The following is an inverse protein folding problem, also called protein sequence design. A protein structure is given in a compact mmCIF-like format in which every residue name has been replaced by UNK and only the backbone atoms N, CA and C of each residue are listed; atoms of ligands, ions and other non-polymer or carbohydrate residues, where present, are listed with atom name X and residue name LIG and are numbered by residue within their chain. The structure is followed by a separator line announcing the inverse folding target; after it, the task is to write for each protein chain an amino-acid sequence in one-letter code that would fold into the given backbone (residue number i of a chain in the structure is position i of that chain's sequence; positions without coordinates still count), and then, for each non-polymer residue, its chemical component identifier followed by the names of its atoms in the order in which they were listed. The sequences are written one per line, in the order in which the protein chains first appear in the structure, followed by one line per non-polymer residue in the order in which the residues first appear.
data_IF_484812116352
#
_entry.id   IF_484812116352
#
_cell.length_a   1.000
_cell.length_b   1.000
_cell.length_c   1.000
_cell.angle_alpha   90.00
_cell.angle_beta   90.00
_cell.angle_gamma   90.00
#
_symmetry.space_group_name_H-M   'P 1'
#
loop_
_entity.id
_entity.type
_entity.pdbx_description
1 polymer ?
#
# COMPACT_ATOMS: atom_id res chain seq x y z
N UNK A 1 -11.73 -15.94 -10.92
CA UNK A 1 -13.24 -15.65 -9.91
C UNK A 1 -14.59 -15.45 -10.77
N UNK A 2 -15.31 -16.41 -10.57
CA UNK A 2 -16.70 -16.34 -10.89
C UNK A 2 -17.18 -15.00 -9.62
N UNK A 3 -18.60 -14.62 -10.31
CA UNK A 3 -19.34 -13.40 -10.41
C UNK A 3 -19.60 -13.46 -8.51
N UNK A 4 -20.37 -14.87 -8.59
CA UNK A 4 -20.16 -15.37 -6.61
C UNK A 4 -18.71 -15.67 -5.79
N UNK A 5 -18.20 -15.85 -6.36
CA UNK A 5 -16.62 -15.53 -5.27
C UNK A 5 -16.50 -14.39 -5.56
N UNK A 6 -16.65 -13.44 -6.15
CA UNK A 6 -15.98 -12.25 -6.13
C UNK A 6 -16.64 -11.16 -5.04
N UNK A 7 -18.24 -11.23 -4.91
CA UNK A 7 -19.36 -11.45 -4.01
C UNK A 7 -18.98 -11.69 -2.45
N UNK A 8 -18.30 -12.74 -2.49
CA UNK A 8 -18.18 -13.68 -0.82
C UNK A 8 -17.25 -12.78 -0.57
N UNK A 9 -16.10 -13.06 -1.57
CA UNK A 9 -14.94 -12.60 -0.89
C UNK A 9 -14.72 -11.28 -0.90
N UNK A 10 -15.20 -10.14 -1.69
CA UNK A 10 -15.44 -8.46 -0.91
C UNK A 10 -16.52 -8.53 -0.14
N UNK A 11 -17.19 -9.13 0.41
CA UNK A 11 -18.02 -9.44 1.48
C UNK A 11 -17.21 -9.60 2.94
N UNK A 12 -16.92 -11.32 2.86
CA UNK A 12 -15.61 -11.37 3.81
C UNK A 12 -14.81 -10.78 4.39
N UNK A 13 -13.57 -10.18 3.31
CA UNK A 13 -13.17 -9.17 3.74
C UNK A 13 -13.15 -8.15 4.29
N UNK A 14 -14.20 -7.75 3.35
CA UNK A 14 -14.43 -6.32 3.68
C UNK A 14 -15.16 -6.39 5.44
N UNK A 15 -16.76 -7.20 5.79
CA UNK A 15 -16.90 -7.42 7.28
C UNK A 15 -15.71 -7.77 8.09
N UNK A 16 -14.79 -8.35 7.78
CA UNK A 16 -13.60 -9.03 8.54
C UNK A 16 -12.66 -7.69 8.55
N UNK A 17 -12.62 -6.51 8.22
CA UNK A 17 -11.88 -6.02 8.48
C UNK A 17 -10.36 -6.35 7.79
N UNK A 18 -10.43 -7.13 6.76
CA UNK A 18 -9.17 -7.69 6.49
C UNK A 18 -8.42 -7.34 5.44
N UNK A 19 -8.62 -5.38 5.24
CA UNK A 19 -8.01 -5.08 4.00
C UNK A 19 -7.34 -3.52 4.54
N UNK A 20 -6.01 -3.93 4.86
CA UNK A 20 -5.18 -2.40 5.15
C UNK A 20 -5.00 -2.14 3.83
N UNK A 21 -3.90 -1.49 3.36
CA UNK A 21 -3.00 -1.01 2.21
C UNK A 21 -3.57 -1.79 1.05
N UNK A 22 -4.33 -3.45 1.29
CA UNK A 22 -4.83 -4.16 0.18
C UNK A 22 -3.70 -4.97 -0.65
N UNK A 23 -2.90 -4.73 -0.84
CA UNK A 23 -1.74 -4.79 -1.90
C UNK A 23 -1.70 -6.57 -1.45
N UNK A 24 -1.53 -7.30 -0.27
CA UNK A 24 -1.30 -8.96 -0.62
C UNK A 24 -2.80 -9.69 -0.51
N UNK A 25 -4.00 -8.80 -0.68
CA UNK A 25 -4.99 -9.31 -0.26
C UNK A 25 -5.67 -10.02 -1.84
N UNK A 26 -5.59 -9.66 -2.85
CA UNK A 26 -5.61 -10.48 -3.76
C UNK A 26 -5.30 -11.63 -4.02
N UNK A 27 -4.12 -11.89 -3.56
CA UNK A 27 -2.88 -13.11 -3.84
C UNK A 27 -3.32 -14.25 -2.37
N UNK A 28 -3.66 -13.16 -1.24
CA UNK A 28 -4.74 -13.92 -0.23
C UNK A 28 -6.04 -14.56 -0.74
N UNK A 29 -6.77 -13.67 -1.33
CA UNK A 29 -8.20 -14.61 -1.73
C UNK A 29 -7.73 -15.91 -2.77
N UNK A 30 -6.70 -15.71 -3.91
CA UNK A 30 -6.34 -16.74 -4.64
C UNK A 30 -5.79 -18.26 -3.93
N UNK A 31 -4.95 -17.64 -2.72
CA UNK A 31 -4.70 -19.26 -2.08
C UNK A 31 -6.23 -19.35 -1.20
N UNK A 32 -6.73 -18.53 -0.72
CA UNK A 32 -7.94 -19.07 0.26
C UNK A 32 -8.91 -19.80 -1.29
N UNK A 33 -9.24 -19.30 -2.34
CA UNK A 33 -10.17 -19.97 -3.65
C UNK A 33 -9.15 -21.49 -3.34
N UNK A 34 -7.98 -21.77 -3.42
CA UNK A 34 -7.21 -22.87 -3.90
C UNK A 34 -7.36 -23.66 -2.89
N UNK A 35 -7.54 -23.72 -1.81
CA UNK A 35 -7.85 -24.00 -0.31
C UNK A 35 -9.15 -24.70 -0.21
N UNK A 36 -9.95 -23.62 -0.63
CA UNK A 36 -11.68 -23.82 -0.31
C UNK A 36 -12.33 -24.82 -1.31
N UNK A 37 -11.53 -25.13 -2.73
CA UNK A 37 -11.87 -26.10 -3.36
C UNK A 37 -11.53 -27.20 -3.06
N UNK A 38 -10.95 -27.22 -2.56
CA UNK A 38 -10.52 -28.70 -2.16
C UNK A 38 -10.99 -28.82 -0.46
N UNK A 39 -11.47 -28.22 0.77
CA UNK A 39 -11.34 -28.52 1.43
C UNK A 39 -12.89 -26.95 2.41
N UNK A 40 -13.96 -27.85 1.99
CA UNK A 40 -14.81 -26.22 1.96
C UNK A 40 -15.05 -26.23 3.31
N UNK A 41 -14.41 -26.91 4.32
CA UNK A 41 -14.59 -27.00 6.35
C UNK A 41 -13.21 -26.38 6.41
N UNK A 42 -12.45 -25.59 6.13
CA UNK A 42 -11.00 -25.51 6.71
C UNK A 42 -11.01 -25.32 8.23
N UNK A 43 -10.20 -26.03 8.97
CA UNK A 43 -9.69 -25.40 10.10
C UNK A 43 -8.65 -24.22 10.02
N UNK A 44 -8.45 -23.28 11.14
CA UNK A 44 -7.44 -22.63 11.26
C UNK A 44 -6.00 -23.05 10.73
N UNK A 45 -5.48 -23.66 11.10
CA UNK A 45 -4.09 -23.91 11.03
C UNK A 45 -3.94 -24.66 9.44
N UNK A 46 -5.27 -25.33 8.60
CA UNK A 46 -5.27 -25.00 7.43
C UNK A 46 -4.82 -23.87 6.88
N UNK A 47 -6.13 -23.10 7.36
CA UNK A 47 -6.34 -21.61 6.71
C UNK A 47 -4.98 -20.54 5.98
N UNK A 48 -3.85 -20.75 7.87
CA UNK A 48 -2.70 -19.90 7.66
C UNK A 48 -1.70 -20.91 7.34
N UNK A 49 -1.74 -22.47 6.80
CA UNK A 49 -0.57 -22.74 6.16
C UNK A 49 -1.03 -22.52 4.25
N UNK A 50 -2.04 -22.50 3.91
CA UNK A 50 -2.84 -21.96 3.00
C UNK A 50 -1.81 -20.32 2.49
N UNK A 51 -1.72 -19.48 3.57
CA UNK A 51 -1.38 -18.31 3.07
C UNK A 51 -0.46 -17.93 3.31
N UNK A 52 0.53 -19.65 3.66
CA UNK A 52 2.05 -19.01 4.51
C UNK A 52 2.96 -18.41 3.33
N UNK A 53 2.76 -18.58 2.13
CA UNK A 53 3.71 -17.65 1.19
C UNK A 53 3.28 -16.79 0.66
N UNK A 54 2.05 -15.97 1.32
CA UNK A 54 1.62 -14.35 1.15
C UNK A 54 1.61 -13.60 2.23
N UNK A 55 2.86 -12.95 2.14
CA UNK A 55 3.19 -11.96 2.97
C UNK A 55 2.64 -10.52 3.06
N UNK A 56 1.53 -10.66 4.43
CA UNK A 56 1.25 -9.16 4.76
C UNK A 56 1.80 -8.18 5.83
N UNK A 57 2.52 -7.22 5.61
CA UNK A 57 3.21 -6.36 6.30
C UNK A 57 1.97 -5.61 7.40
N UNK A 58 1.07 -5.47 7.25
CA UNK A 58 -0.06 -4.34 7.95
C UNK A 58 -0.77 -4.90 8.74
N UNK A 59 -1.73 -6.46 8.47
CA UNK A 59 -2.59 -7.02 9.34
C UNK A 59 -2.61 -7.85 10.55
N UNK A 60 -1.35 -8.34 10.57
CA UNK A 60 -1.19 -9.47 11.41
C UNK A 60 -1.58 -10.59 11.01
N UNK A 61 -2.90 -10.84 9.86
CA UNK A 61 -2.69 -11.87 9.74
C UNK A 61 -4.51 -12.52 9.90
N UNK A 62 -4.58 -11.86 11.37
CA UNK A 62 -5.72 -12.50 12.49
C UNK A 62 -7.11 -12.56 11.37
N UNK A 63 -7.24 -11.01 10.83
CA UNK A 63 -8.74 -10.55 10.30
C UNK A 63 -8.57 -11.20 9.03
N UNK A 64 -7.76 -11.58 8.39
CA UNK A 64 -7.61 -12.06 6.80
C UNK A 64 -8.14 -13.98 7.16
N UNK A 65 -7.48 -14.87 8.31
CA UNK A 65 -8.30 -15.71 8.87
C UNK A 65 -9.92 -16.03 9.09
N UNK A 66 -9.98 -14.60 10.09
CA UNK A 66 -11.57 -14.36 9.95
C UNK A 66 -12.05 -14.50 8.37
N UNK A 67 -11.66 -13.60 7.75
CA UNK A 67 -12.08 -13.56 6.58
C UNK A 67 -12.28 -14.72 5.46
N UNK A 68 -11.51 -15.48 5.36
CA UNK A 68 -11.40 -16.86 4.91
C UNK A 68 -12.41 -17.63 5.31
N UNK A 69 -12.70 -17.75 7.23
CA UNK A 69 -13.38 -18.43 7.36
C UNK A 69 -14.88 -18.04 7.12
N UNK A 70 -15.31 -16.98 7.24
CA UNK A 70 -16.12 -16.23 6.74
C UNK A 70 -17.08 -17.05 5.14
N UNK A 71 -15.84 -16.57 4.50
CA UNK A 71 -15.77 -16.86 2.98
C UNK A 71 -16.15 -18.26 2.85
N UNK A 72 -15.45 -19.22 4.07
CA UNK A 72 -15.72 -20.51 3.96
C UNK A 72 -17.36 -21.25 3.83
N UNK A 73 -17.57 -20.43 5.23
CA UNK A 73 -18.75 -20.37 5.89
C UNK A 73 -19.85 -20.05 4.65
N UNK A 74 -20.19 -19.16 3.77
CA UNK A 74 -20.63 -18.61 3.45
C UNK A 74 -20.91 -19.61 1.68
N UNK A 75 -19.53 -20.37 1.62
CA UNK A 75 -19.77 -20.80 0.40
C UNK A 75 -20.55 -22.54 0.53
N UNK A 76 -20.13 -22.73 2.00
CA UNK A 76 -21.12 -24.23 2.13
C UNK A 76 -22.70 -23.43 2.25
N UNK A 77 -22.94 -22.95 3.21
CA UNK A 77 -24.47 -22.36 3.70
C UNK A 77 -25.10 -21.49 2.81
N UNK A 78 -24.51 -20.48 1.84
CA UNK A 78 -25.11 -20.37 1.37
C UNK A 78 -25.45 -18.34 2.00
N UNK A 79 -26.13 -17.53 1.50
CA UNK A 79 -26.67 -16.04 2.32
C UNK A 79 -25.55 -15.21 2.60
N UNK A 80 -25.32 -14.27 2.08
CA UNK A 80 -24.93 -13.06 1.74
C UNK A 80 -26.33 -11.86 2.89
N UNK A 81 -25.70 -12.03 4.17
CA UNK A 81 -26.65 -10.85 4.50
C UNK A 81 -26.57 -9.30 3.98
N UNK A 82 -27.51 -9.11 3.47
CA UNK A 82 -27.38 -7.57 3.18
C UNK A 82 -27.19 -6.60 4.19
N UNK A 83 -25.58 -6.06 4.13
CA UNK A 83 -25.02 -4.87 4.60
C UNK A 83 -26.46 -4.05 4.95
N UNK A 84 -27.75 -3.49 6.11
CA UNK A 84 -28.09 -2.10 6.09
C UNK A 84 -27.01 -1.33 6.51
N UNK A 85 -26.63 -0.21 5.83
CA UNK A 85 -25.60 0.85 5.92
C UNK A 85 -26.04 1.63 6.98
N UNK A 86 -26.31 1.88 8.21
CA UNK A 86 -26.93 2.53 9.50
C UNK A 86 -25.63 3.57 9.85
N UNK A 87 -25.59 4.62 9.09
CA UNK A 87 -25.09 5.86 9.40
C UNK A 87 -25.07 6.59 10.66
N UNK A 88 -24.40 6.12 11.49
CA UNK A 88 -24.66 6.94 13.21
C UNK A 88 -23.23 6.25 13.96
N UNK A 89 -22.98 7.07 14.78
CA UNK A 89 -21.73 6.97 15.72
C UNK A 89 -21.19 5.61 16.13
N UNK A 90 -20.48 4.82 15.94
CA UNK A 90 -20.47 3.42 16.43
C UNK A 90 -20.53 2.64 15.45
N UNK A 91 -21.25 2.71 14.41
CA UNK A 91 -21.59 1.59 13.34
C UNK A 91 -20.12 1.28 12.70
N UNK A 92 -20.15 0.13 12.00
CA UNK A 92 -18.63 -0.46 11.48
C UNK A 92 -19.15 -0.45 9.76
N UNK A 93 -18.92 0.77 9.26
CA UNK A 93 -18.90 1.04 7.83
C UNK A 93 -18.05 0.58 7.14
N UNK A 94 -18.68 -0.34 5.88
CA UNK A 94 -17.42 -0.88 5.01
C UNK A 94 -16.43 0.55 4.54
N UNK A 95 -15.27 0.11 4.42
CA UNK A 95 -14.24 1.04 3.76
C UNK A 95 -14.73 1.11 2.45
N UNK A 96 -14.82 2.04 1.35
CA UNK A 96 -15.14 2.48 -0.01
C UNK A 96 -14.18 1.35 -0.87
N UNK A 97 -13.05 1.70 -1.01
CA UNK A 97 -12.23 0.49 -1.63
C UNK A 97 -11.95 -0.54 -1.28
N UNK A 98 -12.40 -1.20 -0.43
CA UNK A 98 -12.70 -2.68 -0.05
C UNK A 98 -12.31 -3.82 -1.50
N UNK A 99 -13.79 -3.38 -1.80
CA UNK A 99 -14.06 -4.35 -3.79
C UNK A 99 -12.64 -4.21 -4.26
N UNK A 100 -12.13 -3.20 -4.47
CA UNK A 100 -10.92 -2.45 -5.29
C UNK A 100 -9.72 -3.65 -4.95
N UNK A 101 -9.61 -3.68 -3.81
CA UNK A 101 -8.42 -3.94 -3.18
C UNK A 101 -8.67 -5.92 -2.87
N UNK A 102 -9.73 -6.13 -2.88
CA UNK A 102 -10.07 -7.36 -2.71
C UNK A 102 -9.72 -8.13 -4.61
N UNK A 103 -10.57 -7.39 -5.13
CA UNK A 103 -10.51 -8.23 -6.47
C UNK A 103 -9.39 -7.73 -7.89
N UNK A 104 -8.23 -7.34 -6.90
CA UNK A 104 -7.28 -6.76 -7.55
C UNK A 104 -6.90 -5.60 -8.91
N UNK A 105 -7.91 -4.75 -8.44
CA UNK A 105 -7.58 -3.55 -9.45
C UNK A 105 -7.95 -2.51 -9.24
N UNK A 106 -7.69 -2.26 -7.79
CA UNK A 106 -7.83 -0.93 -7.08
C UNK A 106 -6.16 -0.14 -7.14
N UNK A 107 -6.66 0.82 -7.42
CA UNK A 107 -5.05 1.90 -8.10
C UNK A 107 -4.12 2.22 -6.47
N UNK A 108 -2.89 2.27 -6.94
CA UNK A 108 -1.96 2.52 -6.10
C UNK A 108 -1.14 4.15 -6.96
N UNK A 109 -0.26 4.56 -5.81
CA UNK A 109 0.07 5.94 -6.57
C UNK A 109 0.70 5.74 -7.67
N UNK A 110 1.41 4.70 -8.26
CA UNK A 110 2.79 3.83 -8.89
C UNK A 110 1.55 3.58 -10.22
N UNK A 111 0.35 3.35 -9.92
CA UNK A 111 -0.56 2.80 -11.23
C UNK A 111 -0.91 4.17 -11.83
N UNK A 112 -0.74 5.19 -11.32
CA UNK A 112 -1.43 6.24 -11.92
C UNK A 112 -0.49 7.38 -12.64
N UNK A 113 -1.15 7.40 -14.05
CA UNK A 113 -0.24 8.22 -14.99
C UNK A 113 -1.11 9.25 -15.98
N UNK A 114 -0.50 10.14 -15.95
CA UNK A 114 -0.82 11.46 -17.15
C UNK A 114 -0.10 11.95 -17.67
N UNK A 115 -1.28 12.18 -18.85
CA UNK A 115 -0.67 12.60 -20.29
C UNK A 115 0.36 14.04 -19.66
N UNK A 116 1.59 13.46 -20.49
CA UNK A 116 2.87 14.64 -20.08
C UNK A 116 3.96 14.22 -18.77
N UNK A 117 3.48 13.36 -17.69
CA UNK A 117 3.50 13.22 -16.56
C UNK A 117 5.31 13.43 -16.45
N UNK A 118 6.20 14.22 -15.44
CA UNK A 118 7.82 13.79 -15.63
C UNK A 118 7.87 13.06 -14.30
N UNK A 119 8.83 12.33 -14.87
CA UNK A 119 9.38 11.26 -13.63
C UNK A 119 10.70 12.30 -12.83
N UNK A 120 10.49 12.14 -11.40
CA UNK A 120 10.87 12.63 -10.34
C UNK A 120 12.46 11.54 -9.76
N UNK A 121 13.15 11.77 -9.50
CA UNK A 121 14.94 11.19 -9.20
C UNK A 121 15.28 12.21 -8.33
N UNK A 122 15.49 11.22 -7.34
CA UNK A 122 16.56 12.12 -5.96
C UNK A 122 18.03 11.52 -6.25
N UNK A 123 18.86 12.22 -5.77
CA UNK A 123 19.97 12.20 -6.24
C UNK A 123 20.33 12.17 -4.55
N UNK A 124 20.74 10.82 -3.54
CA UNK A 124 21.33 10.58 -2.64
C UNK A 124 22.43 10.33 -2.35
N UNK A 125 22.78 10.91 -1.30
CA UNK A 125 24.19 10.70 -0.41
C UNK A 125 24.70 9.21 -0.71
N UNK A 126 26.22 9.01 -1.22
CA UNK A 126 26.63 7.79 -0.83
C UNK A 126 27.54 6.99 0.30
N UNK A 127 27.71 8.53 1.53
CA UNK A 127 27.93 8.78 2.61
C UNK A 127 27.17 9.17 3.34
N UNK A 128 27.66 8.77 4.88
CA UNK A 128 26.50 8.97 6.04
C UNK A 128 27.04 10.00 6.40
N UNK A 129 27.92 10.28 6.02
CA UNK A 129 28.61 12.02 6.55
C UNK A 129 29.34 12.81 6.09
N UNK A 130 29.21 13.68 4.93
CA UNK A 130 29.58 14.37 4.14
C UNK A 130 29.12 15.72 4.02
N UNK A 131 30.05 16.47 3.74
CA UNK A 131 30.02 18.07 3.25
C UNK A 131 29.69 18.17 1.69
N UNK A 132 28.52 18.53 1.27
CA UNK A 132 28.27 19.15 -0.01
C UNK A 132 29.08 20.24 -0.19
N UNK A 133 30.13 20.12 -0.70
CA UNK A 133 31.29 21.02 -1.30
C UNK A 133 30.42 21.93 -2.49
N UNK A 134 30.17 21.12 -3.62
CA UNK A 134 29.35 22.16 -5.00
C UNK A 134 28.34 21.06 -5.60
N UNK A 135 27.91 21.99 -6.39
CA UNK A 135 26.54 20.86 -7.02
C UNK A 135 26.68 21.56 -8.31
N UNK A 136 27.41 20.97 -9.40
CA UNK A 136 27.12 21.15 -10.82
C UNK A 136 26.59 20.78 -11.63
N UNK A 137 24.79 20.93 -11.88
CA UNK A 137 23.89 21.16 -13.33
C UNK A 137 23.84 21.27 -14.13
N UNK A 138 24.74 21.77 -14.42
CA UNK A 138 24.92 22.78 -16.01
C UNK A 138 25.06 21.29 -17.41
N UNK A 139 25.93 20.26 -17.12
CA UNK A 139 26.05 19.46 -18.06
C UNK A 139 24.54 18.59 -17.79
N UNK A 140 23.97 17.91 -17.01
CA UNK A 140 23.00 17.15 -16.65
C UNK A 140 21.34 18.32 -17.04
N UNK A 141 21.54 19.61 -17.16
CA UNK A 141 20.68 19.90 -17.74
C UNK A 141 20.62 20.24 -19.58
N UNK A 142 21.77 19.87 -20.00
CA UNK A 142 21.62 19.57 -21.58
C UNK A 142 21.00 18.51 -21.90
N UNK A 143 21.06 17.23 -20.86
CA UNK A 143 20.35 16.14 -21.83
C UNK A 143 18.99 15.92 -22.20
N UNK A 144 19.10 15.31 -22.88
CA UNK A 144 17.45 15.14 -23.55
C UNK A 144 16.99 14.65 -22.60
N UNK A 145 15.66 14.99 -22.21
CA UNK A 145 14.36 14.07 -21.14
C UNK A 145 14.62 15.27 -20.09
N UNK A 146 15.83 15.80 -19.37
CA UNK A 146 15.93 16.57 -18.43
C UNK A 146 15.19 17.89 -18.51
N UNK A 147 13.96 18.30 -17.85
CA UNK A 147 13.51 19.06 -17.86
C UNK A 147 13.67 20.13 -16.33
N UNK A 148 14.01 19.17 -15.60
CA UNK A 148 14.57 20.56 -14.24
C UNK A 148 15.25 19.81 -13.38
N UNK A 149 15.80 20.66 -12.48
CA UNK A 149 16.82 20.17 -11.65
C UNK A 149 16.61 21.25 -10.54
N UNK A 150 16.27 20.33 -9.07
CA UNK A 150 16.12 21.51 -8.05
C UNK A 150 16.84 21.07 -6.93
N UNK A 151 17.28 22.03 -6.06
CA UNK A 151 18.51 21.98 -5.08
C UNK A 151 17.49 22.46 -3.84
N UNK A 152 18.36 22.33 -2.59
CA UNK A 152 17.85 23.18 -1.84
C UNK A 152 17.36 24.53 -1.56
N UNK A 153 18.67 25.17 -2.78
CA UNK A 153 17.63 26.90 -2.93
C UNK A 153 16.95 26.74 -3.79
N UNK A 154 16.22 26.30 -4.15
CA UNK A 154 15.06 25.91 -4.88
C UNK A 154 13.61 25.80 -4.04
N UNK A 155 14.02 25.39 -3.04
CA UNK A 155 13.01 25.53 -2.13
C UNK A 155 12.18 26.49 -1.58
N UNK A 156 10.99 27.43 -1.78
CA UNK A 156 10.35 28.20 -1.65
C UNK A 156 9.89 28.78 -0.09
N UNK A 157 10.03 27.77 0.29
CA UNK A 157 9.37 28.00 1.99
C UNK A 157 10.96 27.56 3.22
N UNK A 158 9.88 27.06 4.09
CA UNK A 158 10.81 26.31 5.09
C UNK A 158 12.02 25.30 4.69
N UNK A 159 13.24 25.10 4.62
CA UNK A 159 14.12 24.27 4.32
C UNK A 159 13.97 22.86 5.40
N UNK A 160 13.41 23.31 6.58
CA UNK A 160 13.64 22.15 7.72
C UNK A 160 11.86 21.64 7.87
N UNK A 161 12.20 20.59 8.00
CA UNK A 161 10.43 19.58 8.48
C UNK A 161 10.55 19.42 9.48
N UNK A 162 9.49 18.60 10.09
CA UNK A 162 9.45 17.73 11.38
C UNK A 162 8.15 17.55 12.06
N UNK A 163 7.35 16.77 12.75
CA UNK A 163 6.65 17.13 13.78
C UNK A 163 6.47 17.90 14.94
N UNK A 164 7.29 17.48 15.77
CA UNK A 164 7.16 18.68 16.90
C UNK A 164 8.27 19.68 16.98
N UNK A 165 9.49 18.93 16.39
CA UNK A 165 10.91 19.70 16.33
C UNK A 165 11.39 19.77 14.80
N UNK A 166 11.32 21.07 14.36
CA UNK A 166 11.29 21.32 12.74
C UNK A 166 13.29 21.44 12.76
N UNK A 167 13.68 20.02 13.00
CA UNK A 167 15.18 19.74 12.72
C UNK A 167 15.87 18.78 11.47
N UNK A 168 14.92 18.37 10.69
CA UNK A 168 15.25 17.69 9.27
C UNK A 168 15.11 18.15 7.83
N UNK A 169 16.29 18.66 7.69
CA UNK A 169 16.88 19.36 6.28
C UNK A 169 15.57 18.61 5.32
N UNK A 170 14.72 18.92 4.15
CA UNK A 170 14.14 18.67 2.99
C UNK A 170 15.18 18.26 2.04
N UNK A 171 16.27 19.28 2.06
CA UNK A 171 17.64 18.73 1.09
C UNK A 171 19.08 19.29 1.41
N UNK A 172 19.73 18.66 1.41
CA UNK A 172 21.20 19.37 1.95
C UNK A 172 21.51 20.70 1.03
N UNK A 173 21.30 21.51 1.36
CA UNK A 173 22.99 22.98 0.75
C UNK A 173 23.95 22.83 0.45
N UNK A 174 24.38 23.16 -0.59
CA UNK A 174 25.80 23.91 -0.75
C UNK A 174 26.51 24.00 0.90
N UNK A 175 27.53 23.61 1.32
CA UNK A 175 28.29 23.72 2.97
C UNK A 175 27.58 23.02 3.68
N UNK A 176 26.48 22.43 3.35
CA UNK A 176 25.59 21.66 4.61
C UNK A 176 26.35 20.08 4.53
N UNK A 177 26.08 19.57 5.81
CA UNK A 177 26.62 18.10 5.84
C UNK A 177 25.77 17.33 6.24
N UNK A 178 25.25 15.89 5.49
CA UNK A 178 24.53 15.17 5.36
C UNK A 178 24.40 14.45 7.15
N UNK A 179 23.30 13.74 7.38
CA UNK A 179 22.99 12.90 8.94
C UNK A 179 23.23 11.39 8.62
N UNK A 180 23.16 10.53 7.23
CA UNK A 180 22.31 9.77 7.14
C UNK A 180 22.90 8.73 6.05
N UNK A 181 23.31 7.54 5.41
CA UNK A 181 22.88 7.37 4.06
C UNK A 181 21.73 7.32 3.36
N UNK A 182 22.04 8.41 2.11
CA UNK A 182 21.08 8.07 1.29
C UNK A 182 20.51 9.49 1.55
N UNK A 183 20.89 10.44 2.26
CA UNK A 183 20.69 11.72 2.85
C UNK A 183 20.71 13.03 1.25
#
# INVERSE_FOLDING_TARGET
LTEWEKKVYDYAFGKAGAVQCGFCIPGMVMAAKGLLYKVPDPSEEEIRFAIRNNICRCTGYVKIVEAINLAARIFREGGLEEEKEEWKIGARVKRPDVREKVLGYGKYPDDLYVDGMLHAVALRSKYPRARLLSLDKEEALKEEGVVAIFTAQDIPGKKTVGHIVKDWEAMIGIGETTRFLGD
#
